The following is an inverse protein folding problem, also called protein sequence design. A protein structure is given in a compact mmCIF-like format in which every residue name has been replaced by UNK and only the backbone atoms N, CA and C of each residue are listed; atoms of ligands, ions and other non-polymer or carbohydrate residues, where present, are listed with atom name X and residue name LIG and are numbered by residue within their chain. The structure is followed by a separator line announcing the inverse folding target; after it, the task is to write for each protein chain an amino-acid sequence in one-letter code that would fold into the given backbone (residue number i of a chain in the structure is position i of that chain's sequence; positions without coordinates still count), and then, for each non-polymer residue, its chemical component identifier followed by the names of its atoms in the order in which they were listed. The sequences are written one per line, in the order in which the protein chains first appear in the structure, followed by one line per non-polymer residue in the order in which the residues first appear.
data_IF_915623198907
#
_entry.id   IF_915623198907
#
_cell.length_a   1.000
_cell.length_b   1.000
_cell.length_c   1.000
_cell.angle_alpha   90.00
_cell.angle_beta   90.00
_cell.angle_gamma   90.00
#
_symmetry.space_group_name_H-M   'P 1'
#
loop_
_entity.id
_entity.type
_entity.pdbx_description
1 polymer ?
#
# COMPACT_ATOMS: atom_id res chain seq x y z
N UNK A 1 13.61 -12.20 -11.94
CA UNK A 1 14.48 -11.60 -11.30
C UNK A 1 13.58 -11.48 -9.64
N UNK A 2 14.41 -11.60 -8.26
CA UNK A 2 13.85 -11.32 -7.46
C UNK A 2 13.04 -10.16 -7.33
N UNK A 3 13.77 -9.60 -7.68
CA UNK A 3 13.49 -7.79 -7.52
C UNK A 3 11.87 -7.84 -7.97
N UNK A 4 11.49 -8.21 -9.33
CA UNK A 4 10.63 -8.19 -9.88
C UNK A 4 9.30 -8.69 -9.29
N UNK A 5 9.24 -10.14 -8.54
CA UNK A 5 8.73 -10.82 -7.32
C UNK A 5 8.07 -10.06 -6.06
N UNK A 6 9.13 -8.89 -6.04
CA UNK A 6 9.05 -8.23 -4.83
C UNK A 6 7.75 -6.98 -4.72
N UNK A 7 8.79 -6.54 -6.18
CA UNK A 7 7.63 -5.15 -6.61
C UNK A 7 6.02 -5.40 -6.70
N UNK A 8 5.94 -6.83 -7.66
CA UNK A 8 4.78 -7.16 -7.45
C UNK A 8 3.74 -7.06 -6.90
N UNK A 9 4.63 -7.96 -5.54
CA UNK A 9 4.23 -8.22 -4.43
C UNK A 9 3.52 -6.67 -3.79
N UNK A 10 4.36 -5.57 -3.68
CA UNK A 10 4.25 -4.53 -3.33
C UNK A 10 2.97 -3.46 -3.97
N UNK A 11 3.04 -4.02 -5.34
CA UNK A 11 2.06 -3.77 -6.16
C UNK A 11 0.27 -3.84 -5.74
N UNK A 12 0.41 -5.33 -5.90
CA UNK A 12 -0.47 -6.10 -5.27
C UNK A 12 -1.27 -5.38 -3.53
N UNK A 13 -0.21 -5.17 -2.88
CA UNK A 13 -0.44 -5.20 -1.57
C UNK A 13 -1.01 -3.70 -1.27
N UNK A 14 -0.11 -2.58 -1.78
CA UNK A 14 -0.65 -1.05 -1.85
C UNK A 14 -1.94 -1.11 -2.56
N UNK A 15 -2.66 -2.04 -3.43
CA UNK A 15 -3.70 -1.62 -4.27
C UNK A 15 -4.82 -2.17 -3.51
N UNK A 16 -4.88 -3.83 -3.04
CA UNK A 16 -5.69 -4.09 -2.18
C UNK A 16 -6.05 -3.47 -0.92
N UNK A 17 -4.85 -3.33 -0.61
CA UNK A 17 -5.08 -2.04 1.13
C UNK A 17 -4.60 -0.53 0.69
N UNK A 18 -5.13 0.30 0.24
CA UNK A 18 -4.60 1.85 -0.13
C UNK A 18 -4.76 2.59 1.48
N UNK A 19 -4.70 1.89 2.47
CA UNK A 19 -4.60 2.50 3.75
C UNK A 19 -2.89 2.20 4.57
N UNK A 20 -2.52 1.27 3.55
CA UNK A 20 -1.42 0.18 4.05
C UNK A 20 -0.30 1.09 3.90
N UNK A 21 0.29 1.20 5.23
CA UNK A 21 1.99 1.76 4.95
C UNK A 21 3.17 1.31 4.76
N UNK A 22 3.89 1.79 4.71
CA UNK A 22 5.91 1.62 4.14
C UNK A 22 6.43 0.40 4.71
N UNK A 23 5.75 0.75 6.18
CA UNK A 23 6.49 -0.35 7.07
C UNK A 23 5.71 -1.54 7.50
N UNK A 24 4.30 -1.65 6.86
CA UNK A 24 3.47 -2.75 7.25
C UNK A 24 3.89 -3.64 5.85
N UNK A 25 3.97 -2.99 4.81
CA UNK A 25 4.26 -3.80 3.65
C UNK A 25 6.08 -4.32 3.73
N UNK A 26 6.65 -3.48 3.96
CA UNK A 26 8.27 -4.27 4.16
C UNK A 26 8.11 -5.05 5.14
N UNK A 27 7.38 -5.15 6.63
CA UNK A 27 7.11 -6.58 7.11
C UNK A 27 6.72 -7.73 6.64
N UNK A 28 5.58 -7.88 5.71
CA UNK A 28 4.42 -8.56 5.16
C UNK A 28 5.83 -9.22 3.98
N UNK A 29 6.61 -8.52 3.42
CA UNK A 29 6.95 -8.97 2.26
C UNK A 29 8.26 -9.56 3.20
N UNK A 30 8.97 -9.02 4.31
CA UNK A 30 9.43 -9.44 5.24
C UNK A 30 9.43 -11.31 5.64
N UNK A 31 8.11 -11.25 6.11
CA UNK A 31 7.59 -12.33 6.46
C UNK A 31 7.62 -13.41 5.04
N UNK A 32 7.22 -13.18 4.25
CA UNK A 32 6.95 -13.45 2.88
C UNK A 32 7.79 -13.91 2.10
N UNK A 33 8.77 -13.78 2.50
CA UNK A 33 10.40 -13.76 1.50
C UNK A 33 11.68 -14.19 2.40
N UNK A 34 11.43 -14.12 3.35
CA UNK A 34 13.06 -14.09 4.16
C UNK A 34 13.69 -13.04 4.18
N UNK A 35 13.31 -11.93 3.03
CA UNK A 35 14.11 -10.78 3.09
C UNK A 35 14.00 -9.57 3.83
N UNK A 36 14.95 -8.87 4.45
CA UNK A 36 14.03 -7.80 4.95
C UNK A 36 14.91 -6.75 4.51
N UNK A 37 13.80 -5.96 4.12
CA UNK A 37 13.72 -4.72 3.32
C UNK A 37 13.47 -3.59 3.83
N UNK A 38 14.23 -2.67 3.32
CA UNK A 38 14.36 -1.00 4.67
C UNK A 38 13.10 -0.73 3.97
N UNK A 39 12.36 -0.06 4.55
CA UNK A 39 11.15 0.99 4.68
C UNK A 39 11.40 2.22 3.54
N UNK A 40 12.69 2.48 3.20
CA UNK A 40 12.89 3.53 2.45
C UNK A 40 13.01 3.31 1.14
N UNK A 41 14.01 1.49 1.10
CA UNK A 41 13.39 1.10 -0.21
C UNK A 41 12.53 1.09 -0.90
N UNK A 42 11.37 0.47 0.00
CA UNK A 42 9.79 0.33 -0.23
C UNK A 42 9.49 1.63 -0.58
N UNK A 43 9.53 2.55 0.13
CA UNK A 43 8.95 3.90 -0.01
C UNK A 43 9.37 4.46 -1.54
N UNK A 44 10.88 4.15 -1.62
CA UNK A 44 11.45 4.38 -3.16
C UNK A 44 10.60 4.14 -4.37
N UNK A 45 10.65 2.88 -4.46
CA UNK A 45 9.95 1.41 -5.28
C UNK A 45 8.47 1.78 -5.22
N UNK A 46 8.00 2.08 -4.26
CA UNK A 46 6.45 2.26 -4.44
C UNK A 46 6.23 4.03 -5.11
N UNK A 47 6.78 5.09 -4.78
CA UNK A 47 7.00 5.93 -5.52
C UNK A 47 7.72 6.30 -7.21
N UNK A 48 8.61 5.74 -7.60
CA UNK A 48 9.09 5.21 -8.66
C UNK A 48 8.26 4.44 -9.69
N UNK A 49 7.49 3.81 -9.15
CA UNK A 49 6.20 2.82 -10.04
C UNK A 49 4.72 3.69 -10.37
N UNK A 50 5.00 5.17 -9.60
CA UNK A 50 3.53 5.88 -9.37
C UNK A 50 2.68 5.37 -8.55
N UNK A 51 2.57 4.07 -7.86
CA UNK A 51 2.12 3.13 -7.23
C UNK A 51 0.90 3.28 -6.40
N UNK A 52 1.64 4.32 -5.25
CA UNK A 52 1.20 4.95 -4.47
C UNK A 52 0.49 6.25 -5.22
N UNK A 53 -0.83 6.22 -5.83
CA UNK A 53 -1.43 6.89 -6.27
C UNK A 53 -1.77 8.16 -5.45
N UNK A 54 -1.08 9.30 -5.50
CA UNK A 54 -1.19 10.56 -4.70
C UNK A 54 -2.79 11.18 -4.63
N UNK A 55 -3.51 10.52 -5.43
CA UNK A 55 -4.76 11.06 -5.42
C UNK A 55 -5.45 11.06 -3.67
N UNK A 56 -5.90 12.11 -3.32
CA UNK A 56 -6.90 12.23 -2.26
C UNK A 56 -7.74 10.95 -2.25
N UNK A 57 -7.93 10.27 -1.72
CA UNK A 57 -9.31 9.65 -0.86
C UNK A 57 -10.16 10.51 -0.88
N UNK A 58 -10.68 10.62 -1.68
CA UNK A 58 -12.43 11.42 -1.09
C UNK A 58 -12.81 10.63 -0.39
N UNK A 59 -12.95 10.50 1.39
CA UNK A 59 -13.24 10.59 2.10
C UNK A 59 -14.38 11.06 2.68
N UNK A 60 -15.56 10.26 1.53
CA UNK A 60 -17.10 11.09 1.68
C UNK A 60 -17.19 11.15 3.28
N UNK A 61 -17.15 11.76 4.14
CA UNK A 61 -17.59 12.01 5.22
C UNK A 61 -18.91 11.43 5.51
N UNK A 62 -19.08 10.05 6.23
CA UNK A 62 -20.21 9.49 6.93
C UNK A 62 -20.82 10.74 8.04
N UNK A 63 -21.17 11.91 7.27
CA UNK A 63 -21.76 12.62 7.91
C UNK A 63 -22.63 11.78 8.70
N UNK A 64 -23.61 12.57 9.93
CA UNK A 64 -24.52 11.51 10.69
C UNK A 64 -25.94 11.87 9.88
N UNK A 65 -26.13 12.78 8.74
CA UNK A 65 -27.29 12.72 7.97
C UNK A 65 -27.48 11.61 6.90
N UNK A 66 -26.46 10.74 6.91
CA UNK A 66 -26.80 9.74 5.50
C UNK A 66 -27.14 8.36 6.15
N UNK A 67 -27.78 8.29 7.74
CA UNK A 67 -28.38 7.17 8.91
C UNK A 67 -29.87 7.07 8.45
N UNK A 68 -30.45 8.16 7.76
CA UNK A 68 -31.72 7.70 7.51
C UNK A 68 -32.57 7.47 6.36
N UNK A 69 -31.63 6.70 5.51
CA UNK A 69 -32.23 6.06 4.50
C UNK A 69 -32.77 4.87 4.39
N UNK A 70 -33.08 4.06 5.25
CA UNK A 70 -34.12 3.13 5.24
C UNK A 70 -35.60 2.78 6.04
#
# INVERSE_FOLDING_TARGET
SIAFLQNRFLVIGARREPLITSTILAQRLSHASAINISRFLVLRRAREDDQMSRRPMRRVPLTPGHRHQR
#
